data_IF_938430827184
#
_entry.id   IF_938430827184
#
_cell.length_a   1.000
_cell.length_b   1.000
_cell.length_c   1.000
_cell.angle_alpha   90.00
_cell.angle_beta   90.00
_cell.angle_gamma   90.00
#
_symmetry.space_group_name_H-M   'P 1'
#
loop_
_entity.id
_entity.type
_entity.pdbx_description
1 polymer ?
#
# COMPACT_ATOMS: atom_id res chain seq x y z
N UNK A 1 2.86 19.11 7.65
CA UNK A 1 3.01 18.45 9.30
C UNK A 1 3.14 19.47 10.16
N UNK A 2 2.09 19.66 11.06
CA UNK A 2 1.68 20.85 11.76
C UNK A 2 2.85 21.31 12.68
N UNK A 3 4.14 21.08 12.76
CA UNK A 3 4.78 21.38 13.64
C UNK A 3 6.48 21.06 12.48
N UNK A 4 6.67 20.90 11.24
CA UNK A 4 7.75 21.21 10.43
C UNK A 4 8.27 22.07 10.96
N UNK A 5 9.97 22.03 10.83
CA UNK A 5 10.53 23.77 11.15
C UNK A 5 10.85 23.92 9.21
N UNK A 6 10.40 23.04 8.37
CA UNK A 6 10.64 23.54 7.00
C UNK A 6 9.79 24.70 6.42
N UNK A 7 9.86 25.62 5.44
CA UNK A 7 9.53 26.19 4.56
C UNK A 7 8.20 25.41 3.99
N UNK A 8 6.72 26.25 3.87
CA UNK A 8 5.69 25.34 2.77
C UNK A 8 6.51 25.06 1.67
N UNK A 9 6.89 26.07 1.40
CA UNK A 9 7.52 26.12 0.02
C UNK A 9 8.06 24.41 0.05
N UNK A 10 9.50 24.61 1.03
CA UNK A 10 9.64 22.91 0.47
C UNK A 10 8.93 21.79 1.40
N UNK A 11 8.19 21.82 2.07
CA UNK A 11 7.18 21.46 2.05
C UNK A 11 6.27 20.79 1.34
N UNK A 12 5.82 21.35 -0.08
CA UNK A 12 5.00 20.94 -0.60
C UNK A 12 5.97 20.32 -2.36
N UNK A 13 7.04 21.01 -2.04
CA UNK A 13 8.23 20.08 -2.93
C UNK A 13 8.62 18.40 -2.86
N UNK A 14 8.72 18.20 -1.56
CA UNK A 14 9.01 17.27 -0.96
C UNK A 14 7.23 16.03 -0.91
N UNK A 15 6.15 17.22 -1.16
CA UNK A 15 5.11 16.22 -1.41
C UNK A 15 4.90 15.82 -2.88
N UNK A 16 5.64 16.72 -3.80
CA UNK A 16 5.38 16.65 -4.88
C UNK A 16 6.52 15.93 -5.19
N UNK A 17 7.99 15.42 -5.64
CA UNK A 17 8.67 14.26 -4.70
C UNK A 17 8.28 12.74 -4.49
N UNK A 18 7.66 12.97 -3.37
CA UNK A 18 7.00 12.01 -2.69
C UNK A 18 6.24 10.95 -4.08
N UNK A 19 4.65 11.94 -4.20
CA UNK A 19 3.82 11.41 -5.42
C UNK A 19 4.91 11.06 -6.78
N UNK A 20 5.51 11.04 -7.13
CA UNK A 20 6.68 11.35 -8.21
C UNK A 20 7.55 9.93 -8.12
N UNK A 21 7.44 9.40 -6.89
CA UNK A 21 8.18 8.52 -6.84
C UNK A 21 9.45 8.31 -6.84
N UNK A 22 10.42 9.96 -6.72
CA UNK A 22 11.70 10.13 -6.65
C UNK A 22 12.33 9.35 -5.08
N UNK A 23 14.02 9.07 -5.43
CA UNK A 23 14.47 8.67 -4.36
C UNK A 23 14.17 9.80 -3.07
N UNK A 24 14.28 9.25 -1.79
CA UNK A 24 14.61 10.24 -0.88
C UNK A 24 15.90 10.33 -0.80
N UNK A 25 17.16 10.63 -1.14
CA UNK A 25 18.79 10.92 -1.64
C UNK A 25 18.39 12.14 -2.95
N UNK A 26 17.14 11.91 -3.93
CA UNK A 26 17.74 12.60 -4.83
C UNK A 26 16.95 13.90 -4.47
N UNK A 27 16.21 13.31 -3.71
CA UNK A 27 14.47 14.59 -3.30
C UNK A 27 15.53 15.50 -2.15
N UNK A 28 16.36 14.78 -1.57
CA UNK A 28 17.67 15.91 -0.43
C UNK A 28 18.28 16.29 -1.20
N UNK A 29 18.71 16.42 -2.40
CA UNK A 29 19.28 17.11 -3.20
C UNK A 29 18.56 18.35 -3.53
N UNK A 30 17.50 17.90 -4.27
CA UNK A 30 16.37 18.96 -4.84
C UNK A 30 15.79 19.97 -3.66
N UNK A 31 15.80 19.51 -3.12
CA UNK A 31 14.60 20.32 -1.92
C UNK A 31 15.79 21.22 -1.41
N UNK A 32 17.51 20.70 -1.41
CA UNK A 32 18.26 21.26 -0.43
C UNK A 32 17.69 21.32 1.08
N UNK A 33 17.63 19.78 1.33
CA UNK A 33 17.58 19.24 2.97
C UNK A 33 18.43 18.46 3.25
N UNK A 34 18.58 17.97 4.68
CA UNK A 34 19.50 16.71 4.96
C UNK A 34 18.69 15.13 4.12
N UNK A 35 19.44 14.53 3.82
CA UNK A 35 18.63 12.81 3.56
C UNK A 35 18.16 12.04 4.58
N UNK A 36 18.42 12.78 5.77
CA UNK A 36 17.46 11.73 7.08
C UNK A 36 16.48 12.69 7.35
N UNK A 37 16.01 13.84 6.87
CA UNK A 37 14.99 15.12 6.85
C UNK A 37 14.14 14.04 5.55
N UNK A 38 15.02 13.85 3.96
CA UNK A 38 13.57 13.95 3.33
C UNK A 38 13.39 12.68 3.71
N UNK A 39 14.04 11.20 4.23
CA UNK A 39 13.78 10.52 4.39
C UNK A 39 12.37 10.33 5.73
N UNK A 40 13.17 10.85 6.67
CA UNK A 40 11.92 11.03 7.73
C UNK A 40 10.14 11.39 6.92
N UNK A 41 10.51 12.69 5.92
CA UNK A 41 9.31 12.99 5.96
C UNK A 41 8.24 12.48 4.67
N UNK A 42 9.50 11.67 4.38
CA UNK A 42 8.79 10.47 3.06
C UNK A 42 8.20 8.87 4.16
N UNK A 43 8.81 8.80 5.07
CA UNK A 43 8.31 8.20 6.10
C UNK A 43 6.39 7.93 6.90
N UNK A 44 7.04 9.62 7.44
CA UNK A 44 5.66 10.38 7.95
C UNK A 44 4.39 10.80 6.92
N UNK A 45 4.78 10.68 5.68
CA UNK A 45 3.97 10.62 4.63
C UNK A 45 2.95 9.50 4.31
N UNK A 46 3.92 8.22 4.13
CA UNK A 46 3.51 6.74 4.12
C UNK A 46 2.29 6.58 5.63
N UNK A 47 2.78 6.67 7.04
CA UNK A 47 2.26 6.24 7.85
C UNK A 47 0.70 7.91 7.69
N UNK A 48 0.96 8.71 7.51
CA UNK A 48 -0.50 9.81 7.17
C UNK A 48 -1.55 8.60 6.13
N UNK A 49 -0.64 8.27 5.05
CA UNK A 49 -1.48 7.86 3.86
C UNK A 49 -2.59 6.44 4.55
N UNK A 50 -1.67 5.36 5.09
CA UNK A 50 -2.09 4.40 6.54
C UNK A 50 -2.99 4.98 7.03
N UNK A 51 -2.64 5.75 7.77
CA UNK A 51 -3.95 6.24 8.62
C UNK A 51 -5.16 6.76 8.48
N UNK A 52 -5.05 7.60 7.10
CA UNK A 52 -6.41 8.41 6.68
C UNK A 52 -6.58 6.82 4.95
N UNK A 53 -6.30 6.15 4.80
CA UNK A 53 -6.60 5.09 4.10
C UNK A 53 -7.90 4.49 4.63
N UNK A 54 -8.94 4.35 4.20
CA UNK A 54 -10.46 3.51 4.40
C UNK A 54 -9.78 2.19 4.76
N UNK A 55 -10.00 1.49 5.94
CA UNK A 55 -9.61 0.16 6.61
C UNK A 55 -10.80 -0.35 5.86
N UNK A 56 -10.49 -1.53 4.91
CA UNK A 56 -11.71 -2.67 4.14
C UNK A 56 -12.97 -1.61 4.21
N UNK A 57 -13.57 -1.22 3.53
CA UNK A 57 -14.74 -0.80 3.16
C UNK A 57 -15.39 -1.63 1.78
N UNK A 58 -16.17 -2.77 2.50
CA UNK A 58 -17.00 -3.84 1.48
C UNK A 58 -17.26 -3.64 0.40
N UNK A 59 -16.57 -4.88 -0.59
CA UNK A 59 -16.61 -4.58 -2.06
C UNK A 59 -18.37 -4.94 -3.04
N UNK A 60 -18.86 -4.58 -3.61
CA UNK A 60 -19.84 -4.97 -4.10
C UNK A 60 -19.47 -4.82 -5.67
N UNK A 61 -19.39 -5.88 -6.77
CA UNK A 61 -19.24 -5.91 -8.05
C UNK A 61 -18.21 -7.07 -8.54
N UNK A 62 -17.75 -7.12 -9.42
CA UNK A 62 -16.60 -7.63 -9.70
C UNK A 62 -15.02 -7.46 -8.74
N UNK A 63 -14.38 -8.27 -8.98
CA UNK A 63 -13.10 -7.95 -7.96
C UNK A 63 -11.70 -8.88 -8.40
N UNK A 64 -10.63 -8.33 -9.15
CA UNK A 64 -9.64 -8.60 -9.82
C UNK A 64 -8.88 -8.87 -8.33
N UNK A 65 -8.09 -10.03 -8.19
CA UNK A 65 -7.27 -10.04 -7.30
C UNK A 65 -5.68 -10.47 -7.98
N UNK A 66 -4.82 -9.93 -7.41
CA UNK A 66 -3.31 -10.15 -7.89
C UNK A 66 -2.15 -10.32 -6.72
N UNK A 67 -1.02 -10.89 -6.79
CA UNK A 67 -0.30 -11.17 -6.03
C UNK A 67 1.32 -10.13 -5.92
N UNK A 68 1.75 -9.57 -5.14
CA UNK A 68 2.73 -8.96 -5.18
C UNK A 68 3.84 -9.15 -3.75
N UNK A 69 5.15 -9.42 -4.26
CA UNK A 69 5.84 -9.77 -3.28
C UNK A 69 7.24 -8.57 -2.99
N UNK A 70 7.07 -8.05 -1.76
CA UNK A 70 7.90 -6.67 -1.68
C UNK A 70 9.05 -7.20 -0.44
N UNK A 71 10.20 -6.83 -0.72
CA UNK A 71 11.26 -6.93 0.21
C UNK A 71 12.02 -7.86 -0.50
N UNK A 72 13.10 -8.98 0.61
CA UNK A 72 14.06 -9.82 0.29
C UNK A 72 15.90 -9.04 -0.26
N UNK A 73 16.15 -8.59 1.40
CA UNK A 73 17.33 -8.07 1.48
C UNK A 73 18.50 -8.76 0.27
N UNK A 74 18.74 -9.92 0.72
CA UNK A 74 19.27 -10.73 0.44
C UNK A 74 19.77 -10.90 -1.18
N UNK A 75 21.19 -11.62 -1.86
CA UNK A 75 21.50 -11.81 -2.38
C UNK A 75 21.09 -13.27 -2.67
N UNK A 76 20.67 -14.06 -3.42
CA UNK A 76 20.36 -15.26 -3.88
C UNK A 76 19.12 -15.70 -4.20
N UNK A 77 18.42 -16.59 -4.15
CA UNK A 77 17.89 -17.57 -5.20
C UNK A 77 16.38 -16.30 -5.77
N UNK A 78 16.04 -15.70 -6.47
CA UNK A 78 15.12 -14.68 -7.44
C UNK A 78 13.42 -15.17 -7.77
N UNK A 79 13.33 -14.38 -7.63
CA UNK A 79 11.79 -15.49 -8.07
C UNK A 79 10.16 -15.29 -6.85
N UNK A 80 9.19 -15.60 -7.49
CA UNK A 80 8.27 -15.56 -6.45
C UNK A 80 8.55 -16.84 -5.21
N UNK A 81 8.27 -16.72 -4.21
CA UNK A 81 8.46 -17.65 -2.93
C UNK A 81 10.23 -17.30 -2.66
N UNK A 82 10.88 -16.79 -2.93
CA UNK A 82 11.90 -16.78 -2.08
C UNK A 82 12.07 -15.57 -1.23
N UNK A 83 13.12 -16.75 -0.11
CA UNK A 83 13.41 -16.27 1.21
C UNK A 83 13.27 -14.65 1.64
N UNK A 84 12.33 -14.08 2.33
CA UNK A 84 12.62 -12.69 2.99
C UNK A 84 11.76 -11.88 2.15
N UNK A 85 10.91 -12.49 1.09
CA UNK A 85 9.72 -11.57 0.49
C UNK A 85 8.74 -12.08 1.55
N UNK A 86 7.96 -10.34 1.83
CA UNK A 86 6.37 -10.33 2.16
C UNK A 86 5.71 -10.52 1.31
N UNK A 87 4.80 -11.59 1.07
CA UNK A 87 3.68 -11.38 0.27
C UNK A 87 2.34 -10.93 0.52
N UNK A 88 1.79 -9.98 -0.26
CA UNK A 88 0.87 -9.13 -0.50
C UNK A 88 -0.45 -9.53 -1.30
N UNK A 89 -1.51 -9.52 -0.86
CA UNK A 89 -2.63 -9.85 -1.81
C UNK A 89 -3.11 -8.62 -2.20
N UNK A 90 -3.40 -7.99 -3.40
CA UNK A 90 -3.81 -6.68 -3.86
C UNK A 90 -5.27 -7.55 -4.50
N UNK A 91 -6.21 -6.37 -4.19
CA UNK A 91 -7.58 -6.82 -4.26
C UNK A 91 -8.58 -5.18 -4.87
N UNK A 92 -8.51 -5.66 -5.93
CA UNK A 92 -8.85 -4.54 -7.08
C UNK A 92 -10.43 -4.77 -7.48
N UNK A 93 -11.26 -3.78 -7.10
CA UNK A 93 -13.01 -3.71 -7.47
C UNK A 93 -12.34 -2.69 -9.31
N UNK A 94 -13.19 -3.17 -10.07
CA UNK A 94 -13.35 -2.58 -10.99
C UNK A 94 -13.88 -1.31 -11.06
N UNK A 95 -13.22 -0.62 -11.78
CA UNK A 95 -13.39 1.03 -11.58
C UNK A 95 -13.60 1.37 -10.13
N UNK A 96 -12.94 0.84 -9.10
CA UNK A 96 -13.06 1.26 -7.79
C UNK A 96 -11.64 1.61 -6.80
N UNK A 97 -11.64 1.06 -5.57
CA UNK A 97 -10.26 1.13 -4.89
C UNK A 97 -9.21 -0.19 -4.79
N UNK A 98 -8.45 -0.22 -5.09
CA UNK A 98 -7.16 -1.42 -4.50
C UNK A 98 -7.32 -1.40 -2.97
N UNK A 99 -7.54 -2.56 -2.54
CA UNK A 99 -6.99 -3.31 -1.07
C UNK A 99 -5.93 -3.65 -1.31
N UNK A 100 -5.25 -4.08 0.10
CA UNK A 100 -3.91 -4.82 -0.05
C UNK A 100 -3.88 -5.44 1.24
N UNK A 101 -3.66 -6.63 1.08
CA UNK A 101 -3.57 -7.51 2.70
C UNK A 101 -2.29 -8.05 3.01
N UNK A 102 -1.63 -8.32 3.37
CA UNK A 102 -0.38 -8.70 4.14
C UNK A 102 -0.70 -9.84 4.10
N UNK A 103 0.08 -11.43 3.44
CA UNK A 103 -0.08 -13.14 3.85
C UNK A 103 0.89 -13.72 4.17
N UNK A 104 0.86 -14.24 4.83
CA UNK A 104 1.75 -15.47 5.85
C UNK A 104 2.44 -15.78 4.06
N UNK A 105 1.62 -16.92 3.41
CA UNK A 105 2.14 -17.19 2.00
C UNK A 105 0.73 -17.02 0.73
N UNK A 106 1.26 -17.67 -0.21
CA UNK A 106 0.11 -17.41 -1.07
C UNK A 106 -0.38 -18.87 -1.75
N UNK A 107 -0.99 -19.93 -0.84
CA UNK A 107 -1.24 -21.62 -0.44
C UNK A 107 -3.13 -20.85 -0.92
N UNK A 108 -3.21 -21.46 -1.99
CA UNK A 108 -5.16 -21.70 -1.87
C UNK A 108 -5.47 -22.06 -0.25
N UNK A 109 -4.84 -22.16 0.67
CA UNK A 109 -5.49 -22.46 2.17
C UNK A 109 -5.96 -21.14 2.83
N UNK A 110 -4.39 -20.18 2.07
CA UNK A 110 -4.42 -18.75 2.94
C UNK A 110 -5.20 -17.88 2.04
N UNK A 111 -5.09 -17.76 0.83
CA UNK A 111 -5.88 -17.05 -0.06
C UNK A 111 -7.39 -17.16 -0.61
N UNK A 112 -7.76 -18.35 -0.75
CA UNK A 112 -9.41 -18.32 -0.96
C UNK A 112 -10.07 -18.20 0.25
N UNK A 113 -9.94 -18.47 1.65
CA UNK A 113 -11.18 -17.98 2.42
C UNK A 113 -10.95 -16.16 2.60
N UNK A 114 -10.06 -15.72 1.87
CA UNK A 114 -9.70 -13.71 2.08
C UNK A 114 -10.73 -14.09 0.78
N UNK A 115 -10.53 -14.13 0.16
CA UNK A 115 -11.67 -13.99 -1.69
C UNK A 115 -13.06 -14.50 -1.10
N UNK A 116 -13.17 -15.52 -0.38
CA UNK A 116 -14.37 -16.08 -0.07
C UNK A 116 -15.17 -15.16 1.18
N UNK A 117 -14.75 -14.52 1.97
CA UNK A 117 -14.87 -13.79 2.87
C UNK A 117 -15.04 -12.74 2.27
N UNK A 118 -14.36 -11.92 0.95
CA UNK A 118 -14.83 -10.74 0.08
C UNK A 118 -16.10 -11.12 -0.56
N UNK A 119 -16.51 -13.06 -1.15
CA UNK A 119 -17.55 -12.73 -1.97
C UNK A 119 -18.68 -13.17 -0.87
N UNK A 120 -18.61 -13.90 0.33
CA UNK A 120 -20.09 -14.22 0.84
C UNK A 120 -20.52 -13.45 1.46
N UNK A 121 -20.18 -11.65 1.89
CA UNK A 121 -21.00 -10.86 2.16
C UNK A 121 -21.79 -10.11 1.27
N UNK A 122 -21.84 -11.00 -0.11
CA UNK A 122 -22.45 -10.68 -1.60
C UNK A 122 -24.30 -10.85 -1.27
N UNK A 123 -24.53 -12.59 -0.17
CA UNK A 123 -25.36 -12.99 -0.55
C UNK A 123 -26.35 -13.09 0.83
N UNK A 124 -26.03 -12.34 2.13
CA UNK A 124 -26.51 -12.02 3.09
C UNK A 124 -27.55 -9.95 3.52
N UNK A 125 -26.75 -9.68 2.10
CA UNK A 125 -27.27 -8.25 1.93
C UNK A 125 -28.65 -8.09 0.80
N UNK A 126 -28.36 -9.11 -0.10
CA UNK A 126 -29.56 -9.22 -0.96
C UNK A 126 -31.03 -9.49 -0.29
N UNK A 127 -31.22 -10.42 0.56
CA UNK A 127 -32.02 -10.80 1.10
C UNK A 127 -32.85 -9.64 1.82
N UNK A 128 -32.63 -8.28 2.45
CA UNK A 128 -33.37 -7.33 3.10
C UNK A 128 -33.92 -6.27 2.00
N UNK A 129 -34.06 -6.31 0.88
CA UNK A 129 -34.88 -5.49 -0.06
C UNK A 129 -35.95 -6.36 -0.53
N UNK A 130 -37.53 -6.60 0.29
CA UNK A 130 -38.24 -6.70 -0.20
C UNK A 130 -39.54 -5.99 0.48
#
# INVERSE_FOLDING_TARGET
MRKSRLSQHKQNKLIELFVAGVTARTTAELVNVNKTTAAYYFYRLRLLIYQNSPHMEMFEGEIEADESYFGGTRKGKRGRGAVGKTAVLGLLKRDGKVYTVVVPNTQSATLLPIVSEFNHFRINHSNLKS
#
